data_IF_593672420719
#
_entry.id   IF_593672420719
#
_cell.length_a   1.000
_cell.length_b   1.000
_cell.length_c   1.000
_cell.angle_alpha   90.00
_cell.angle_beta   90.00
_cell.angle_gamma   90.00
#
_symmetry.space_group_name_H-M   'P 1'
#
loop_
_entity.id
_entity.type
_entity.pdbx_description
1 polymer ?
#
# COMPACT_ATOMS: atom_id res chain seq x y z
N UNK A 1 52.83 36.99 25.74
CA UNK A 1 51.42 36.75 25.50
C UNK A 1 51.19 37.27 24.06
N UNK A 2 50.84 36.18 23.22
CA UNK A 2 50.11 36.58 22.30
C UNK A 2 48.95 35.39 21.71
N UNK A 3 47.70 35.26 20.98
CA UNK A 3 46.72 34.35 21.34
C UNK A 3 47.08 32.93 20.73
N UNK A 4 46.85 32.06 21.22
CA UNK A 4 46.08 31.20 20.68
C UNK A 4 44.39 31.08 20.13
N UNK A 5 44.20 30.50 19.13
CA UNK A 5 43.16 30.00 18.89
C UNK A 5 43.05 30.00 17.15
N UNK A 6 43.31 28.71 17.19
CA UNK A 6 43.05 27.43 15.80
C UNK A 6 41.90 27.26 15.94
N UNK A 7 40.15 27.39 15.29
CA UNK A 7 39.20 26.52 15.63
C UNK A 7 38.60 26.49 14.34
N UNK A 8 39.49 24.97 13.65
CA UNK A 8 38.89 24.57 12.68
C UNK A 8 37.32 24.02 12.93
N UNK A 9 36.82 24.47 12.68
CA UNK A 9 34.96 23.81 12.66
C UNK A 9 34.88 22.85 11.81
N UNK A 10 35.27 21.76 11.64
CA UNK A 10 34.85 20.21 11.01
C UNK A 10 33.17 20.21 11.37
N UNK A 11 32.91 21.26 10.35
CA UNK A 11 31.34 20.57 10.24
C UNK A 11 31.38 18.97 9.54
N UNK A 12 30.82 18.06 10.37
CA UNK A 12 30.74 16.78 9.47
C UNK A 12 29.44 17.27 8.89
N UNK A 13 29.02 16.59 7.23
CA UNK A 13 27.35 16.66 7.14
C UNK A 13 27.18 15.15 7.83
N UNK A 14 25.66 15.93 8.88
CA UNK A 14 24.93 15.07 9.48
C UNK A 14 24.17 14.20 8.47
N UNK A 15 24.43 13.63 7.92
CA UNK A 15 23.86 12.82 6.64
C UNK A 15 22.75 12.24 7.16
N UNK A 16 21.57 13.10 6.98
CA UNK A 16 20.06 12.48 6.85
C UNK A 16 19.88 12.46 5.22
N UNK A 17 20.50 11.06 4.74
CA UNK A 17 19.97 10.51 3.96
C UNK A 17 18.45 10.38 3.46
N UNK A 18 17.95 11.44 2.98
CA UNK A 18 16.69 11.24 2.16
C UNK A 18 16.96 10.25 1.48
N UNK A 19 16.07 9.09 1.25
CA UNK A 19 15.94 7.98 0.25
C UNK A 19 16.16 8.54 -0.57
N UNK A 20 16.71 7.97 -1.81
CA UNK A 20 16.93 8.21 -3.00
C UNK A 20 15.37 7.87 -3.72
N UNK A 21 15.21 8.18 -4.72
CA UNK A 21 14.28 7.95 -5.62
C UNK A 21 13.95 6.64 -6.37
N UNK A 22 15.09 5.85 -6.20
CA UNK A 22 15.24 4.51 -6.94
C UNK A 22 14.78 3.76 -5.77
N UNK A 23 15.17 3.91 -4.61
CA UNK A 23 14.83 3.53 -3.06
C UNK A 23 13.38 2.97 -3.02
N UNK A 24 13.48 4.59 -2.71
CA UNK A 24 11.80 4.51 -2.69
C UNK A 24 10.73 4.40 -3.86
N UNK A 25 11.11 3.89 -4.76
CA UNK A 25 10.41 3.39 -5.95
C UNK A 25 10.22 1.42 -5.92
N UNK A 26 11.69 1.62 -5.25
CA UNK A 26 11.14 -0.21 -5.36
C UNK A 26 10.83 -0.61 -3.92
N UNK A 27 10.59 0.28 -3.05
CA UNK A 27 9.88 0.19 -1.48
C UNK A 27 8.03 0.45 -1.97
N UNK A 28 7.99 1.08 -2.87
CA UNK A 28 7.01 1.08 -3.46
C UNK A 28 6.44 -0.05 -4.16
N UNK A 29 7.07 -0.36 -4.97
CA UNK A 29 6.75 -1.95 -5.79
C UNK A 29 6.34 -3.10 -4.42
N UNK A 30 7.04 -3.06 -3.72
CA UNK A 30 7.05 -4.01 -2.50
C UNK A 30 5.95 -3.86 -2.09
N UNK A 31 5.63 -2.71 -1.68
CA UNK A 31 4.51 -2.30 -0.88
C UNK A 31 2.87 -2.61 -1.62
N UNK A 32 3.44 -1.97 -2.91
CA UNK A 32 2.05 -2.22 -3.93
C UNK A 32 1.89 -3.71 -4.11
N UNK A 33 3.22 -4.76 -4.31
CA UNK A 33 2.92 -5.83 -4.53
C UNK A 33 2.09 -6.57 -2.87
N UNK A 34 2.58 -6.28 -1.84
CA UNK A 34 1.83 -6.64 -1.00
C UNK A 34 0.31 -6.10 -0.78
N UNK A 35 -0.19 -4.97 -0.72
CA UNK A 35 -1.56 -4.66 -0.78
C UNK A 35 -2.34 -5.26 -1.55
N UNK A 36 -1.54 -5.31 -2.77
CA UNK A 36 -2.69 -6.78 -3.82
C UNK A 36 -3.23 -8.20 -3.21
N UNK A 37 -2.02 -8.80 -2.46
CA UNK A 37 -1.74 -9.88 -2.00
C UNK A 37 -2.55 -9.70 -0.77
N UNK A 38 -2.66 -8.97 -0.71
CA UNK A 38 -3.14 -8.71 0.82
C UNK A 38 -5.04 -8.64 0.58
N UNK A 39 -5.11 -7.78 -0.43
CA UNK A 39 -6.64 -8.14 -0.72
C UNK A 39 -6.74 -9.25 -1.66
N UNK A 40 -6.25 -9.87 -2.27
CA UNK A 40 -6.87 -11.50 -2.74
C UNK A 40 -6.65 -12.47 -1.37
N UNK A 41 -6.21 -12.29 -0.61
CA UNK A 41 -5.87 -13.29 0.70
C UNK A 41 -7.26 -12.74 1.33
N UNK A 42 -7.62 -11.50 1.67
CA UNK A 42 -8.81 -11.07 2.23
C UNK A 42 -9.71 -11.03 1.73
N UNK A 43 -9.63 -11.13 0.26
CA UNK A 43 -11.40 -11.36 -0.58
C UNK A 43 -11.26 -13.01 -0.09
N UNK A 44 -10.02 -13.78 -0.19
CA UNK A 44 -10.64 -15.41 -0.53
C UNK A 44 -11.18 -15.35 1.38
N UNK A 45 -10.36 -15.34 2.56
CA UNK A 45 -11.33 -15.54 3.80
C UNK A 45 -12.66 -14.80 3.87
N UNK A 46 -13.03 -13.69 2.96
CA UNK A 46 -14.32 -13.38 3.68
C UNK A 46 -15.36 -13.91 2.56
N UNK A 47 -14.92 -14.60 2.06
CA UNK A 47 -15.57 -15.05 0.12
C UNK A 47 -16.27 -16.28 1.32
N UNK A 48 -15.19 -16.88 1.49
CA UNK A 48 -15.22 -17.91 2.35
C UNK A 48 -16.11 -18.42 3.59
N UNK A 49 -16.47 -17.08 4.24
CA UNK A 49 -16.23 -16.83 6.00
C UNK A 49 -17.77 -16.35 5.91
N UNK A 50 -17.97 -15.36 5.05
CA UNK A 50 -18.92 -14.19 5.44
C UNK A 50 -20.66 -14.89 4.59
N UNK A 51 -20.75 -15.64 3.87
CA UNK A 51 -21.47 -16.03 2.66
C UNK A 51 -22.66 -14.75 2.46
N UNK A 52 -22.29 -13.34 2.16
CA UNK A 52 -22.89 -12.60 1.66
C UNK A 52 -22.62 -11.40 0.37
N UNK A 53 -23.34 -10.47 -0.11
CA UNK A 53 -23.31 -10.43 -1.00
C UNK A 53 -22.24 -9.57 -1.35
N UNK A 54 -21.36 -9.69 -2.90
CA UNK A 54 -19.78 -8.90 -3.04
C UNK A 54 -19.91 -7.45 -2.64
N UNK A 55 -21.10 -6.86 -2.60
CA UNK A 55 -21.09 -5.51 -2.48
C UNK A 55 -20.86 -4.88 -1.45
N UNK A 56 -21.03 -6.03 -0.17
CA UNK A 56 -21.10 -6.11 0.99
C UNK A 56 -19.59 -6.41 1.14
N UNK A 57 -19.10 -7.43 0.97
CA UNK A 57 -17.82 -7.79 1.44
C UNK A 57 -16.43 -7.06 0.62
N UNK A 58 -16.82 -6.43 -0.49
CA UNK A 58 -15.62 -5.68 -1.38
C UNK A 58 -14.97 -4.59 -0.12
N UNK A 59 -16.09 -3.38 0.43
CA UNK A 59 -15.26 -2.75 0.74
C UNK A 59 -14.96 -3.33 2.25
N UNK A 60 -14.85 -4.30 2.67
CA UNK A 60 -14.56 -4.86 3.93
C UNK A 60 -12.96 -5.28 3.47
N UNK A 61 -12.92 -6.13 1.99
CA UNK A 61 -11.67 -6.32 2.19
C UNK A 61 -10.01 -5.43 1.45
N UNK A 62 -11.05 -4.00 1.19
CA UNK A 62 -10.12 -2.99 1.12
C UNK A 62 -10.02 -2.08 2.69
N UNK A 63 -10.92 -2.31 3.53
CA UNK A 63 -10.95 -1.80 4.97
C UNK A 63 -9.39 -2.93 5.53
N UNK A 64 -9.51 -3.74 5.38
CA UNK A 64 -8.90 -4.87 6.41
C UNK A 64 -7.64 -4.71 5.87
N UNK A 65 -7.42 -4.09 4.64
CA UNK A 65 -5.79 -3.96 3.96
C UNK A 65 -5.38 -2.12 4.10
N UNK A 66 -6.42 -1.33 4.92
CA UNK A 66 -5.73 -0.04 4.69
C UNK A 66 -4.61 0.36 5.22
N UNK A 67 -4.16 -0.09 5.88
CA UNK A 67 -2.57 -0.13 6.95
C UNK A 67 -1.49 -0.02 5.35
N UNK A 68 -1.33 -0.98 4.13
CA UNK A 68 -1.00 -1.15 3.24
C UNK A 68 -1.20 0.22 2.26
N UNK A 69 -2.07 0.44 2.12
CA UNK A 69 -2.84 1.51 1.01
C UNK A 69 -2.16 2.86 1.82
N UNK A 70 -2.30 2.72 3.25
CA UNK A 70 -1.71 4.50 3.78
C UNK A 70 -0.08 4.12 3.53
N UNK A 71 0.56 2.95 3.51
CA UNK A 71 2.31 2.83 3.84
C UNK A 71 2.49 3.43 2.15
N UNK A 72 1.70 3.09 1.29
CA UNK A 72 1.63 3.49 -0.24
C UNK A 72 1.64 4.63 -0.63
N UNK A 73 0.56 4.87 -0.10
CA UNK A 73 0.45 6.73 -0.52
C UNK A 73 1.15 7.56 0.24
N UNK A 74 2.00 7.20 1.85
CA UNK A 74 3.45 7.87 2.35
C UNK A 74 4.31 7.42 1.38
N UNK A 75 4.65 6.43 0.35
CA UNK A 75 5.94 6.78 -0.06
C UNK A 75 5.71 6.95 -1.27
N UNK A 76 4.32 7.22 -2.07
CA UNK A 76 4.28 8.11 -3.23
C UNK A 76 4.70 9.70 -2.76
N UNK A 77 3.95 9.92 -2.15
CA UNK A 77 4.43 11.49 -1.30
C UNK A 77 5.92 11.59 -0.94
N UNK A 78 6.17 10.79 -0.34
CA UNK A 78 7.80 10.99 0.07
C UNK A 78 8.97 10.60 -1.44
N UNK A 79 8.80 10.61 -2.27
CA UNK A 79 9.47 10.32 -3.38
C UNK A 79 8.92 11.70 -4.75
N UNK A 80 8.32 12.51 -3.79
CA UNK A 80 7.74 12.89 -4.22
C UNK A 80 6.52 13.33 -5.78
N UNK A 81 5.98 12.51 -6.14
CA UNK A 81 5.39 12.40 -7.26
C UNK A 81 3.94 13.88 -7.06
N UNK A 82 3.59 14.21 -8.18
CA UNK A 82 2.18 14.57 -8.36
C UNK A 82 1.31 14.09 -7.68
N UNK A 83 0.09 14.92 -6.89
CA UNK A 83 -0.64 14.47 -6.43
C UNK A 83 -1.84 13.89 -7.16
N UNK A 84 -1.92 14.42 -8.21
CA UNK A 84 -3.10 13.51 -9.35
C UNK A 84 -2.17 12.23 -9.70
N UNK A 85 -0.82 12.48 -9.28
CA UNK A 85 -0.16 10.45 -9.79
C UNK A 85 0.19 9.78 -8.88
N UNK A 86 -1.07 10.34 -7.34
CA UNK A 86 -0.99 9.47 -6.26
C UNK A 86 -2.06 8.76 -6.49
N UNK A 87 -3.36 9.66 -6.51
CA UNK A 87 -4.41 9.19 -7.07
C UNK A 87 -4.66 8.18 -8.14
N UNK A 88 -4.09 8.46 -9.16
CA UNK A 88 -3.74 7.83 -10.59
C UNK A 88 -3.48 6.13 -10.09
N UNK A 89 -2.62 6.21 -9.41
CA UNK A 89 -1.92 4.94 -9.24
C UNK A 89 -2.89 4.48 -8.16
N UNK A 90 -3.11 4.54 -7.24
CA UNK A 90 -4.27 4.05 -6.16
C UNK A 90 -5.48 3.55 -6.97
N UNK A 91 -5.92 4.63 -7.81
CA UNK A 91 -7.20 4.41 -8.44
C UNK A 91 -6.77 3.36 -9.35
N UNK A 92 -5.91 2.92 -10.34
CA UNK A 92 -5.94 1.63 -10.82
C UNK A 92 -5.91 0.52 -10.03
N UNK A 93 -5.02 0.43 -9.02
CA UNK A 93 -4.92 -1.01 -8.33
C UNK A 93 -6.28 -0.88 -7.43
N UNK A 94 -7.06 -0.13 -7.12
CA UNK A 94 -8.20 -0.40 -6.49
C UNK A 94 -9.55 -0.79 -8.22
N UNK A 95 -9.21 -0.91 -8.98
CA UNK A 95 -10.00 -0.98 -10.08
C UNK A 95 -9.50 -2.49 -10.39
N UNK A 96 -8.16 -2.35 -11.32
CA UNK A 96 -7.73 -3.85 -11.09
C UNK A 96 -8.06 -5.17 -10.02
N UNK A 97 -7.94 -4.98 -8.68
CA UNK A 97 -8.43 -5.70 -7.52
C UNK A 97 -9.26 -5.54 -7.15
N UNK A 98 -10.70 -4.84 -7.47
CA UNK A 98 -11.91 -4.99 -7.55
C UNK A 98 -12.22 -6.02 -8.48
N UNK A 99 -11.93 -6.46 -9.80
CA UNK A 99 -12.24 -7.63 -10.51
C UNK A 99 -12.09 -8.77 -10.31
N UNK A 100 -10.61 -8.78 -9.84
CA UNK A 100 -9.84 -9.36 -9.20
C UNK A 100 -11.05 -10.16 -8.01
N UNK A 101 -11.16 -9.41 -7.03
CA UNK A 101 -11.53 -9.79 -5.78
C UNK A 101 -13.06 -10.13 -5.87
N UNK A 102 -13.88 -10.02 -7.08
CA UNK A 102 -15.10 -9.74 -6.91
C UNK A 102 -14.88 -11.44 -7.88
N UNK A 103 -14.22 -11.73 -8.55
CA UNK A 103 -14.02 -13.09 -9.22
C UNK A 103 -14.01 -14.46 -7.93
N UNK A 104 -12.39 -14.30 -7.14
CA UNK A 104 -12.65 -14.63 -6.03
C UNK A 104 -13.96 -15.39 -5.08
N UNK A 105 -14.13 -13.93 -4.51
CA UNK A 105 -15.25 -13.62 -3.77
C UNK A 105 -16.72 -14.56 -4.54
N UNK A 106 -16.66 -14.96 -5.45
CA UNK A 106 -17.67 -15.84 -5.80
C UNK A 106 -17.51 -17.36 -5.59
N UNK A 107 -16.32 -17.06 -6.39
CA UNK A 107 -15.11 -18.66 -6.34
C UNK A 107 -15.61 -19.74 -5.06
N UNK A 108 -14.82 -18.54 -4.10
CA UNK A 108 -15.28 -19.10 -2.34
C UNK A 108 -16.35 -19.60 -1.78
N UNK A 109 -17.60 -18.31 -2.33
CA UNK A 109 -18.77 -18.74 -2.12
C UNK A 109 -19.75 -20.13 -2.87
N UNK A 110 -19.56 -19.72 -3.97
CA UNK A 110 -19.63 -21.20 -4.65
C UNK A 110 -18.84 -22.61 -3.92
N UNK A 111 -17.74 -22.41 -3.41
CA UNK A 111 -16.90 -23.73 -3.38
C UNK A 111 -17.71 -24.20 -1.79
N UNK A 112 -18.49 -23.03 -1.12
CA UNK A 112 -18.53 -23.21 0.49
C UNK A 112 -20.39 -23.55 0.78
N UNK A 113 -20.91 -23.39 -0.87
CA UNK A 113 -22.28 -23.64 -0.82
C UNK A 113 -22.99 -22.34 -0.52
N UNK A 114 -22.67 -21.49 -0.12
CA UNK A 114 -23.11 -20.09 0.16
C UNK A 114 -24.27 -20.03 -0.43
N UNK A 115 -25.38 -19.42 0.63
CA UNK A 115 -26.77 -18.66 0.09
C UNK A 115 -26.87 -17.53 0.58
N UNK A 116 -26.59 -16.65 -0.24
CA UNK A 116 -26.40 -15.30 0.48
C UNK A 116 -27.86 -14.26 1.34
N UNK A 117 -27.38 -13.91 2.20
CA UNK A 117 -28.13 -13.48 2.81
C UNK A 117 -28.56 -11.89 2.72
#
# INVERSE_FOLDING_TARGET
MKSVLVFTLLLAPVGAHAATFEELTQKMDVVRSSYEVCLMDAARYYGAKLCRDVSEIVPGVFGKCTDLRVQLENLIRDRGDAGNERTRQLQTIRENATDSMTAIILDQQIAENCQPK
#
